data_IF_150646774435
#
_entry.id   IF_150646774435
#
_cell.length_a   1.000
_cell.length_b   1.000
_cell.length_c   1.000
_cell.angle_alpha   90.00
_cell.angle_beta   90.00
_cell.angle_gamma   90.00
#
_symmetry.space_group_name_H-M   'P 1'
#
loop_
_entity.id
_entity.type
_entity.pdbx_description
1 polymer ?
#
# COMPACT_ATOMS: atom_id res chain seq x y z
N UNK A 1 -20.78 -15.11 -15.29
CA UNK A 1 -19.58 -15.69 -15.99
C UNK A 1 -19.68 -16.72 -16.83
N UNK A 2 -19.95 -16.68 -17.78
CA UNK A 2 -19.76 -18.11 -18.76
C UNK A 2 -18.49 -18.84 -18.72
N UNK A 3 -18.17 -20.18 -19.33
CA UNK A 3 -17.02 -20.72 -19.03
C UNK A 3 -16.37 -20.36 -19.82
N UNK A 4 -16.69 -19.89 -20.86
CA UNK A 4 -15.88 -19.34 -22.14
C UNK A 4 -15.10 -18.45 -21.57
N UNK A 5 -16.35 -17.22 -21.31
CA UNK A 5 -15.76 -15.96 -20.56
C UNK A 5 -14.60 -16.11 -19.68
N UNK A 6 -14.39 -16.90 -18.70
CA UNK A 6 -13.31 -17.15 -17.87
C UNK A 6 -12.10 -17.58 -18.69
N UNK A 7 -12.42 -18.72 -19.18
CA UNK A 7 -10.79 -18.87 -20.19
C UNK A 7 -10.48 -17.30 -21.02
N UNK A 8 -11.19 -16.48 -21.59
CA UNK A 8 -10.55 -15.73 -22.59
C UNK A 8 -10.16 -14.66 -21.12
N UNK A 9 -10.60 -14.74 -20.12
CA UNK A 9 -10.53 -13.45 -19.17
C UNK A 9 -8.58 -13.88 -18.52
N UNK A 10 -8.67 -15.62 -18.11
CA UNK A 10 -7.43 -15.84 -18.12
C UNK A 10 -6.11 -16.36 -18.90
N UNK A 11 -6.76 -16.07 -20.31
CA UNK A 11 -5.56 -16.00 -21.02
C UNK A 11 -5.48 -14.34 -21.26
N UNK A 12 -6.10 -13.28 -21.45
CA UNK A 12 -5.64 -11.75 -21.35
C UNK A 12 -4.47 -11.84 -20.01
N UNK A 13 -5.19 -12.11 -18.82
CA UNK A 13 -4.70 -12.18 -17.36
C UNK A 13 -2.87 -12.53 -17.73
N UNK A 14 -2.90 -13.54 -18.06
CA UNK A 14 -1.95 -14.32 -18.69
C UNK A 14 -1.03 -13.71 -19.88
N UNK A 15 -1.55 -12.99 -20.36
CA UNK A 15 -0.74 -12.24 -21.48
C UNK A 15 -0.28 -10.68 -20.88
N UNK A 16 -1.18 -9.97 -19.94
CA UNK A 16 -1.03 -9.09 -19.31
C UNK A 16 0.28 -8.79 -18.67
N UNK A 17 0.54 -10.04 -17.70
CA UNK A 17 1.45 -10.21 -16.86
C UNK A 17 2.80 -10.45 -17.34
N UNK A 18 2.93 -11.34 -18.28
CA UNK A 18 3.50 -11.55 -19.12
C UNK A 18 4.56 -10.27 -20.19
N UNK A 19 3.74 -9.20 -20.38
CA UNK A 19 3.80 -7.78 -21.11
C UNK A 19 4.03 -7.09 -19.64
N UNK A 20 3.86 -6.83 -18.47
CA UNK A 20 4.25 -6.47 -17.44
C UNK A 20 5.21 -6.55 -16.52
N UNK A 21 5.90 -7.68 -17.13
CA UNK A 21 7.15 -8.46 -16.53
C UNK A 21 8.43 -7.76 -17.78
N UNK A 22 8.12 -8.00 -18.67
CA UNK A 22 8.77 -7.36 -19.56
C UNK A 22 9.05 -5.69 -19.92
N UNK A 23 7.97 -5.16 -19.33
CA UNK A 23 7.77 -3.38 -19.09
C UNK A 23 9.10 -3.40 -18.33
N UNK A 24 8.89 -4.08 -17.07
CA UNK A 24 9.56 -3.59 -15.96
C UNK A 24 10.98 -3.65 -15.65
N UNK A 25 11.25 -5.09 -16.63
CA UNK A 25 12.78 -4.89 -16.93
C UNK A 25 12.92 -4.23 -18.01
N UNK A 26 12.41 -3.57 -18.89
CA UNK A 26 12.78 -2.89 -19.67
C UNK A 26 13.05 -1.65 -19.23
N UNK A 27 12.08 -1.03 -18.12
CA UNK A 27 11.68 0.20 -18.05
C UNK A 27 13.31 0.24 -16.57
N UNK A 28 13.35 -0.75 -16.41
CA UNK A 28 14.55 -0.96 -15.17
C UNK A 28 15.95 -0.82 -15.96
N UNK A 29 16.18 -1.31 -16.82
CA UNK A 29 17.55 -1.18 -17.97
C UNK A 29 17.58 0.19 -18.52
N UNK A 30 16.59 0.77 -18.62
CA UNK A 30 16.62 2.47 -19.75
C UNK A 30 16.68 3.63 -18.44
N UNK A 31 15.98 3.43 -17.38
CA UNK A 31 15.77 4.65 -16.34
C UNK A 31 16.01 4.17 -15.10
N UNK A 32 16.72 3.10 -15.04
CA UNK A 32 16.64 2.35 -13.15
C UNK A 32 15.39 2.50 -12.88
N UNK A 33 14.22 2.84 -12.97
CA UNK A 33 13.09 2.87 -12.49
C UNK A 33 12.79 0.99 -11.98
N UNK A 34 12.13 0.94 -10.88
CA UNK A 34 11.56 -0.09 -10.54
C UNK A 34 10.00 0.17 -10.29
N UNK A 35 9.52 -1.12 -11.41
CA UNK A 35 7.82 -1.09 -11.50
C UNK A 35 7.13 -1.76 -10.64
N UNK A 36 6.45 -1.80 -9.72
CA UNK A 36 5.67 -3.06 -9.40
C UNK A 36 4.03 -3.91 -10.71
N UNK A 37 4.52 -4.90 -10.35
CA UNK A 37 3.73 -5.77 -11.32
C UNK A 37 2.37 -5.77 -10.71
N UNK A 38 2.77 -6.04 -9.86
CA UNK A 38 1.15 -6.75 -9.17
C UNK A 38 0.04 -5.60 -8.65
N UNK A 39 0.98 -4.63 -8.40
CA UNK A 39 0.12 -3.39 -8.23
C UNK A 39 -0.53 -2.63 -9.38
N UNK A 40 -0.03 -2.50 -10.77
CA UNK A 40 -0.49 -2.52 -12.06
C UNK A 40 -1.56 -3.31 -12.44
N UNK A 41 -2.32 -4.30 -11.72
CA UNK A 41 -3.20 -5.41 -12.32
C UNK A 41 -4.45 -4.66 -11.45
N UNK A 42 -4.02 -4.03 -9.93
CA UNK A 42 -5.13 -3.66 -9.27
C UNK A 42 -5.58 -2.63 -9.59
N UNK A 43 -4.99 -1.14 -9.35
CA UNK A 43 -4.89 0.20 -9.60
C UNK A 43 -4.64 0.81 -11.02
N UNK A 44 -5.90 0.82 -11.84
CA UNK A 44 -6.28 1.19 -13.49
C UNK A 44 -5.45 2.62 -13.73
N UNK A 45 -5.42 3.32 -12.26
CA UNK A 45 -4.81 4.78 -12.29
C UNK A 45 -3.11 4.86 -12.58
N UNK A 46 -2.50 3.77 -11.89
CA UNK A 46 -1.53 3.45 -12.17
C UNK A 46 -0.56 3.07 -13.25
N UNK A 47 -1.59 1.91 -13.52
CA UNK A 47 -1.72 1.16 -14.79
C UNK A 47 -1.78 2.16 -15.76
N UNK A 48 -2.55 2.70 -16.10
CA UNK A 48 -2.30 4.47 -17.27
C UNK A 48 -1.18 5.48 -17.27
N UNK A 49 -0.97 5.27 -15.69
CA UNK A 49 0.46 6.22 -15.54
C UNK A 49 1.96 5.49 -16.07
N UNK A 50 2.03 3.82 -16.15
CA UNK A 50 3.23 2.94 -16.32
C UNK A 50 2.34 3.11 -18.00
N UNK A 51 1.30 3.24 -18.61
CA UNK A 51 1.63 2.97 -20.37
C UNK A 51 2.20 4.10 -21.00
N UNK A 52 1.56 5.67 -20.29
CA UNK A 52 1.47 6.67 -20.45
C UNK A 52 3.14 7.25 -20.36
N UNK A 53 4.38 6.58 -19.35
CA UNK A 53 5.39 6.22 -19.50
C UNK A 53 6.06 5.59 -20.31
N UNK A 54 5.65 4.70 -20.93
CA UNK A 54 6.06 3.35 -21.79
C UNK A 54 5.55 4.20 -23.08
N UNK A 55 4.63 4.69 -23.33
CA UNK A 55 4.99 5.50 -24.72
C UNK A 55 5.71 6.42 -24.99
N UNK A 56 5.98 7.42 -23.80
CA UNK A 56 6.99 8.56 -23.92
C UNK A 56 8.92 7.94 -24.09
N UNK A 57 9.10 6.20 -24.34
CA UNK A 57 10.47 5.93 -23.98
C UNK A 57 10.81 6.14 -25.69
N UNK A 58 11.85 6.15 -25.44
CA UNK A 58 12.89 5.91 -26.76
C UNK A 58 12.80 4.78 -27.71
N UNK A 59 12.96 3.67 -26.47
CA UNK A 59 12.85 2.38 -27.11
C UNK A 59 11.14 1.89 -27.82
N UNK A 60 11.32 1.56 -28.95
CA UNK A 60 9.95 1.35 -30.04
C UNK A 60 9.18 -0.33 -29.69
N UNK A 61 9.97 -1.28 -28.75
CA UNK A 61 9.50 -2.33 -28.15
C UNK A 61 8.73 -1.82 -27.21
N UNK A 62 9.03 -0.88 -25.89
CA UNK A 62 8.90 -0.56 -25.05
C UNK A 62 7.39 -0.05 -25.06
N UNK A 63 7.13 1.52 -26.04
CA UNK A 63 5.88 1.76 -26.51
C UNK A 63 5.00 0.68 -27.13
N UNK A 64 5.57 -0.11 -27.86
CA UNK A 64 4.68 -1.97 -28.51
C UNK A 64 3.85 -2.18 -27.17
N UNK A 65 4.73 -2.59 -25.85
CA UNK A 65 4.23 -3.20 -24.96
C UNK A 65 3.04 -2.18 -24.47
N UNK A 66 3.75 -1.15 -24.08
CA UNK A 66 2.58 -0.10 -23.47
C UNK A 66 0.80 0.27 -24.39
N UNK A 67 1.06 0.25 -25.91
CA UNK A 67 -0.03 0.30 -26.52
C UNK A 67 -0.77 -1.11 -26.38
N UNK A 68 0.09 -2.47 -26.38
CA UNK A 68 -0.77 -3.41 -26.26
C UNK A 68 -1.41 -3.81 -24.51
N UNK A 69 -0.92 -3.09 -23.85
CA UNK A 69 -0.99 -2.91 -22.22
C UNK A 69 -2.36 -2.23 -22.48
N UNK A 70 -2.27 -1.41 -22.76
CA UNK A 70 -3.74 0.01 -23.18
C UNK A 70 -5.11 -0.92 -23.33
N UNK A 71 -4.57 -1.87 -24.78
CA UNK A 71 -5.83 -2.56 -25.47
C UNK A 71 -6.29 -3.79 -24.89
N UNK A 72 -5.58 -4.02 -23.92
CA UNK A 72 -5.93 -5.36 -22.32
C UNK A 72 -6.62 -5.08 -21.61
N UNK A 73 -6.76 -3.56 -20.95
CA UNK A 73 -6.74 -3.23 -19.98
C UNK A 73 -7.70 -2.14 -19.75
N UNK A 74 -8.43 -1.17 -21.21
CA UNK A 74 -8.74 -0.34 -21.06
C UNK A 74 -9.81 -0.48 -22.35
N UNK A 75 -9.52 -1.34 -23.13
CA UNK A 75 -10.35 -1.52 -24.33
C UNK A 75 -11.64 -2.22 -23.78
N UNK A 76 -13.32 -2.22 -24.81
CA UNK A 76 -14.42 -2.28 -24.09
C UNK A 76 -14.29 -3.71 -23.31
N UNK A 77 -13.30 -4.69 -23.70
CA UNK A 77 -13.95 -5.75 -23.08
C UNK A 77 -12.38 -5.81 -22.19
N UNK A 78 -12.32 -4.88 -21.90
CA UNK A 78 -10.23 -4.66 -20.89
C UNK A 78 -10.46 -5.97 -19.82
N UNK A 79 -9.48 -5.76 -19.15
CA UNK A 79 -9.39 -6.25 -17.48
C UNK A 79 -9.70 -5.33 -16.49
N UNK A 80 -10.36 -4.76 -16.25
CA UNK A 80 -10.43 -3.29 -15.87
C UNK A 80 -12.06 -3.32 -15.98
N UNK A 81 -12.47 -3.25 -17.06
CA UNK A 81 -13.93 -2.93 -17.16
C UNK A 81 -14.94 -4.26 -16.56
N UNK A 82 -14.38 -5.39 -16.94
CA UNK A 82 -15.21 -6.64 -16.73
C UNK A 82 -14.72 -6.82 -15.18
N UNK A 83 -13.55 -6.51 -14.31
CA UNK A 83 -13.22 -6.35 -13.14
C UNK A 83 -13.22 -5.32 -12.31
N UNK A 84 -14.30 -5.32 -11.18
CA UNK A 84 -14.43 -3.82 -10.10
C UNK A 84 -12.71 -4.03 -10.01
N UNK A 85 -11.60 -2.88 -9.87
CA UNK A 85 -10.53 -3.43 -9.18
C UNK A 85 -10.37 -3.57 -8.03
N UNK A 86 -9.85 -4.50 -7.56
CA UNK A 86 -9.44 -4.66 -5.83
C UNK A 86 -9.17 -3.52 -5.08
N UNK A 87 -9.59 -3.33 -4.03
CA UNK A 87 -9.32 -1.96 -3.47
C UNK A 87 -7.67 -1.98 -3.07
N UNK A 88 -7.23 -0.81 -2.75
CA UNK A 88 -5.17 -0.84 -2.86
C UNK A 88 -5.78 -1.25 -1.43
N UNK A 89 -4.55 -1.94 -0.46
CA UNK A 89 -4.00 -2.24 0.41
C UNK A 89 -4.20 -0.42 1.61
N UNK A 90 -4.10 0.16 1.43
CA UNK A 90 -4.19 1.94 1.70
C UNK A 90 -5.70 1.84 1.91
N UNK A 91 -7.01 1.39 1.38
CA UNK A 91 -8.29 1.54 1.61
C UNK A 91 -8.72 0.69 3.09
N UNK A 92 -7.94 -0.60 3.24
CA UNK A 92 -8.32 -1.32 4.00
C UNK A 92 -7.66 -0.57 5.89
N UNK A 93 -6.87 0.47 5.39
CA UNK A 93 -6.52 1.06 6.76
C UNK A 93 -7.85 2.12 7.15
N UNK A 94 -8.59 2.61 6.14
CA UNK A 94 -9.70 3.51 6.56
C UNK A 94 -10.73 2.53 7.20
N UNK A 95 -11.08 1.05 6.69
CA UNK A 95 -11.66 0.44 7.08
C UNK A 95 -11.45 -0.15 8.52
N UNK A 96 -10.21 -0.35 8.93
CA UNK A 96 -9.91 -0.33 10.15
C UNK A 96 -10.06 0.08 11.18
N UNK A 97 -9.35 1.49 10.72
CA UNK A 97 -10.00 2.49 11.28
C UNK A 97 -11.37 2.52 12.11
N UNK A 98 -12.50 2.07 11.21
CA UNK A 98 -13.62 2.34 11.37
C UNK A 98 -14.10 1.49 12.10
N UNK A 99 -13.65 0.31 12.38
CA UNK A 99 -13.97 -1.07 13.40
C UNK A 99 -13.25 -0.57 14.97
N UNK A 100 -13.14 0.45 15.18
CA UNK A 100 -12.38 0.67 16.67
C UNK A 100 -13.57 2.26 17.19
N UNK A 101 -14.53 1.53 17.07
CA UNK A 101 -15.63 2.38 17.83
C UNK A 101 -15.36 2.37 19.25
N UNK A 102 -15.30 3.40 19.78
CA UNK A 102 -14.99 3.68 21.40
C UNK A 102 -15.39 2.81 22.01
N UNK A 103 -15.16 2.03 22.81
CA UNK A 103 -15.71 1.53 24.04
C UNK A 103 -15.55 2.19 24.77
N UNK A 104 -17.13 2.86 25.38
CA UNK A 104 -17.46 3.71 26.43
C UNK A 104 -16.77 3.87 27.57
N UNK A 105 -16.10 4.90 27.69
CA UNK A 105 -15.51 5.39 29.28
C UNK A 105 -16.45 4.44 30.37
N UNK A 106 -15.50 3.31 31.05
CA UNK A 106 -16.37 3.07 32.43
C UNK A 106 -16.49 4.08 33.17
N UNK A 107 -18.02 4.14 33.90
CA UNK A 107 -17.85 5.76 34.72
C UNK A 107 -17.06 5.14 36.36
N UNK A 108 -16.62 6.83 36.92
CA UNK A 108 -15.94 6.97 37.69
C UNK A 108 -16.44 6.10 39.23
N UNK A 109 -15.59 4.94 39.33
CA UNK A 109 -15.78 4.22 40.62
C UNK A 109 -15.20 5.55 41.47
N UNK A 110 -15.72 6.27 42.25
CA UNK A 110 -15.95 6.92 43.36
C UNK A 110 -16.03 6.54 44.69
N UNK A 111 -15.16 5.80 45.12
CA UNK A 111 -14.99 5.05 46.55
C UNK A 111 -13.84 4.65 47.08
N UNK A 112 -12.69 5.51 47.38
CA UNK A 112 -12.41 5.35 48.26
C UNK A 112 -11.85 6.88 49.17
N UNK A 113 -12.31 6.86 49.91
CA UNK A 113 -12.54 7.43 50.78
C UNK A 113 -12.51 7.54 52.17
N UNK A 114 -12.31 6.45 53.10
CA UNK A 114 -12.13 6.77 54.48
C UNK A 114 -11.21 5.81 55.11
N UNK A 115 -10.30 5.93 54.96
CA UNK A 115 -9.58 5.24 56.04
C UNK A 115 -8.26 5.64 56.25
N UNK A 116 -8.07 6.57 56.15
CA UNK A 116 -6.52 7.68 56.40
C UNK A 116 -6.89 8.39 57.24
N UNK A 117 -6.81 7.91 58.72
CA UNK A 117 -6.21 8.11 59.96
C UNK A 117 -5.31 7.05 60.66
N UNK A 118 -4.27 7.39 60.29
CA UNK A 118 -2.91 7.48 61.57
C UNK A 118 -1.53 7.51 60.72
N UNK A 119 -1.13 8.36 60.99
CA UNK A 119 0.44 9.62 61.01
C UNK A 119 1.42 8.37 60.94
N UNK A 120 3.03 8.84 60.25
CA UNK A 120 3.32 9.93 60.44
C UNK A 120 4.28 10.18 58.93
N UNK A 121 5.01 11.30 59.13
CA UNK A 121 5.17 12.61 58.13
C UNK A 121 6.60 11.80 57.46
N UNK A 122 6.87 12.82 56.45
CA UNK A 122 7.46 11.80 55.47
C UNK A 122 8.96 13.16 55.42
N UNK A 123 10.28 12.55 54.73
CA UNK A 123 11.15 13.26 54.68
C UNK A 123 11.14 13.32 53.12
N UNK A 124 11.69 15.29 53.11
CA UNK A 124 12.10 15.75 51.96
C UNK A 124 13.36 15.42 51.29
N UNK A 125 13.38 14.91 49.71
CA UNK A 125 14.57 14.96 49.11
C UNK A 125 14.15 15.40 47.61
N UNK A 126 14.67 16.69 46.97
CA UNK A 126 14.45 17.68 46.32
C UNK A 126 14.34 17.10 44.91
N UNK A 127 14.01 17.37 43.59
CA UNK A 127 13.88 17.71 42.24
C UNK A 127 15.36 17.66 41.50
N UNK A 128 15.30 16.54 41.08
CA UNK A 128 16.62 16.56 40.03
C UNK A 128 16.50 15.95 38.35
N UNK A 129 16.31 17.28 37.73
CA UNK A 129 16.15 17.63 36.09
C UNK A 129 17.43 16.35 35.80
N UNK A 130 17.38 15.65 35.08
CA UNK A 130 18.16 15.24 33.55
C UNK A 130 17.61 14.68 32.41
N UNK A 131 17.76 15.08 31.41
CA UNK A 131 17.11 15.22 29.84
C UNK A 131 17.70 13.72 29.40
N UNK A 132 17.07 13.59 27.91
CA UNK A 132 16.62 12.36 27.23
C UNK A 132 16.94 11.40 26.64
N UNK A 133 16.33 10.38 26.11
CA UNK A 133 17.27 8.82 25.58
C UNK A 133 16.92 9.12 24.28
N UNK A 134 18.12 9.26 24.21
CA UNK A 134 18.80 9.09 22.59
C UNK A 134 18.61 7.66 22.31
N UNK A 135 19.00 7.29 20.88
CA UNK A 135 19.41 6.27 20.06
C UNK A 135 18.33 5.01 19.55
N UNK A 136 18.24 4.52 18.92
CA UNK A 136 18.98 4.40 17.62
C UNK A 136 18.15 3.75 16.15
N UNK A 137 17.82 4.36 15.38
CA UNK A 137 17.33 3.31 13.86
C UNK A 137 17.72 4.07 12.86
N UNK A 138 19.03 4.14 12.29
CA UNK A 138 19.15 4.94 11.06
C UNK A 138 19.74 3.63 9.91
N UNK A 139 18.55 3.52 9.17
CA UNK A 139 18.79 3.02 7.93
C UNK A 139 19.80 3.10 6.74
N UNK A 140 20.99 2.90 6.92
CA UNK A 140 21.77 2.36 5.46
C UNK A 140 21.91 1.54 4.91
N UNK A 141 21.02 1.18 3.74
CA UNK A 141 21.16 -0.16 3.12
C UNK A 141 22.69 0.12 1.94
N UNK A 142 23.57 -0.60 2.29
CA UNK A 142 24.75 -0.60 0.73
C UNK A 142 24.34 -1.39 -0.31
N UNK A 143 23.64 -1.00 -1.37
CA UNK A 143 23.76 -1.39 -2.01
C UNK A 143 25.19 -1.82 -3.14
N UNK A 144 25.59 -2.88 -3.19
CA UNK A 144 26.44 -3.46 -3.74
C UNK A 144 26.24 -3.62 -5.33
#
# INVERSE_FOLDING_TARGET
>A
MSAHQMARMAELENQAFALMGRLHVALRRETGRITDVEYMRIDPDYCRYLIQLALQSSNPEVQKIGERLDTIYFDEAGLFMLEPPKPPLLAHRNLAASATSPIAPPAPRVAIQKLAQNLPPAPTIPATSSAPPESSQHYVGRLR
#
